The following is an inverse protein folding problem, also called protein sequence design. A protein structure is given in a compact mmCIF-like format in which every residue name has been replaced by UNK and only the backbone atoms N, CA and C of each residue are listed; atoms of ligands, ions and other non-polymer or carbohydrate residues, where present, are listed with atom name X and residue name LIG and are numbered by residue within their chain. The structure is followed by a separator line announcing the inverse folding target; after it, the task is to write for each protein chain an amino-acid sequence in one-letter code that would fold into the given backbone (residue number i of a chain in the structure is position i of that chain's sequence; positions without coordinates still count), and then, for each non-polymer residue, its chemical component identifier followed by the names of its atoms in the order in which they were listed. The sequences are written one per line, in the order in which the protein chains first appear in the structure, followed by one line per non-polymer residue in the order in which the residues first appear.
data_IF_630746953271
#
_entry.id   IF_630746953271
#
_cell.length_a   1.000
_cell.length_b   1.000
_cell.length_c   1.000
_cell.angle_alpha   90.00
_cell.angle_beta   90.00
_cell.angle_gamma   90.00
#
_symmetry.space_group_name_H-M   'P 1'
#
loop_
_entity.id
_entity.type
_entity.pdbx_description
1 polymer ?
#
# COMPACT_ATOMS: atom_id res chain seq x y z
N UNK A 1 1.03 1.02 27.40
CA UNK A 1 1.36 1.88 26.57
C UNK A 1 1.49 1.55 25.28
N UNK A 2 1.58 2.45 23.99
CA UNK A 2 1.96 2.13 23.02
C UNK A 2 3.15 3.27 22.54
N UNK A 3 4.28 2.48 22.41
CA UNK A 3 5.25 3.42 21.88
C UNK A 3 5.41 3.89 20.41
N UNK A 4 4.91 4.99 20.18
CA UNK A 4 4.89 6.14 18.63
C UNK A 4 6.46 5.46 18.39
N UNK A 5 7.57 5.51 18.95
CA UNK A 5 8.84 4.83 18.52
C UNK A 5 8.63 3.26 17.89
N UNK A 6 8.27 3.59 16.70
CA UNK A 6 8.24 2.57 15.66
C UNK A 6 9.63 2.81 15.01
N UNK A 7 10.17 1.67 14.50
CA UNK A 7 11.36 1.70 13.96
C UNK A 7 11.76 2.33 12.54
N UNK A 8 12.10 3.53 12.62
CA UNK A 8 11.73 4.21 11.18
C UNK A 8 12.58 3.17 10.19
N UNK A 9 11.55 2.97 8.81
CA UNK A 9 12.62 2.14 7.93
C UNK A 9 13.71 2.82 7.48
N UNK A 10 14.97 2.52 7.28
CA UNK A 10 16.76 2.63 7.02
C UNK A 10 16.53 3.25 5.89
N UNK A 11 15.80 2.85 4.67
CA UNK A 11 15.41 3.44 3.59
C UNK A 11 14.00 3.64 2.85
N UNK A 12 14.00 4.70 1.93
CA UNK A 12 12.26 4.81 1.42
C UNK A 12 12.54 3.29 0.40
N UNK A 13 11.45 3.04 0.55
CA UNK A 13 10.57 1.81 -0.28
C UNK A 13 9.69 2.18 -1.09
N UNK A 14 9.18 1.34 -2.24
CA UNK A 14 8.41 1.77 -2.82
C UNK A 14 7.04 2.02 -1.95
N UNK A 15 5.92 1.88 -2.44
CA UNK A 15 4.43 2.32 -1.51
C UNK A 15 3.90 0.80 -1.54
N UNK A 16 3.75 0.29 0.10
CA UNK A 16 3.18 -1.07 -0.32
C UNK A 16 2.14 -0.88 0.84
N UNK A 17 1.89 -2.19 1.09
CA UNK A 17 0.69 -2.92 2.07
C UNK A 17 1.17 -4.17 2.16
N UNK A 18 1.73 -4.54 4.05
CA UNK A 18 1.82 -5.27 4.43
C UNK A 18 0.64 -5.90 5.46
N UNK A 19 0.95 -7.30 5.33
CA UNK A 19 -0.11 -8.45 6.74
C UNK A 19 1.54 -8.59 7.62
N UNK A 20 0.77 -8.32 8.99
CA UNK A 20 1.85 -8.63 10.30
C UNK A 20 0.92 -9.56 11.62
N UNK A 21 1.70 -10.45 11.73
CA UNK A 21 1.39 -10.76 13.55
C UNK A 21 1.22 -9.24 14.54
N UNK A 22 0.24 -9.71 15.38
CA UNK A 22 0.82 -9.04 16.75
C UNK A 22 1.99 -8.34 17.56
N UNK A 23 2.75 -9.84 17.17
CA UNK A 23 4.02 -9.54 17.57
C UNK A 23 5.04 -8.49 16.78
N UNK A 24 4.26 -8.07 15.49
CA UNK A 24 5.13 -7.37 14.31
C UNK A 24 5.71 -8.01 13.13
N UNK A 25 5.69 -9.10 13.23
CA UNK A 25 6.66 -10.21 12.33
C UNK A 25 5.93 -9.94 10.99
N UNK A 26 6.70 -9.52 9.89
CA UNK A 26 5.89 -9.86 8.55
C UNK A 26 5.50 -11.09 7.92
N UNK A 27 4.35 -11.23 7.51
CA UNK A 27 3.28 -12.44 7.40
C UNK A 27 3.37 -12.11 5.60
N UNK A 28 3.37 -10.90 5.04
CA UNK A 28 3.47 -10.78 3.44
C UNK A 28 3.47 -9.60 3.01
N UNK A 29 4.09 -9.06 1.72
CA UNK A 29 3.47 -7.83 1.89
C UNK A 29 3.05 -7.28 0.10
N UNK A 30 2.90 -6.41 -0.26
CA UNK A 30 2.55 -6.11 -1.67
C UNK A 30 3.16 -4.90 -1.69
N UNK A 31 4.17 -4.22 -2.95
CA UNK A 31 4.70 -3.59 -3.31
C UNK A 31 5.72 -3.65 -4.99
N UNK A 32 5.49 -2.47 -5.27
CA UNK A 32 6.49 -3.00 -6.58
C UNK A 32 7.22 -1.46 -6.73
N UNK A 33 8.36 -1.17 -7.14
CA UNK A 33 8.92 -0.27 -7.49
C UNK A 33 8.29 0.51 -8.73
N UNK A 34 7.67 -0.23 -9.84
CA UNK A 34 6.54 0.28 -10.87
C UNK A 34 5.30 0.50 -9.99
N UNK A 35 4.56 1.59 -9.92
CA UNK A 35 3.62 1.54 -9.23
C UNK A 35 1.95 1.26 -10.06
N UNK A 36 2.62 0.87 -11.26
CA UNK A 36 1.82 0.02 -12.56
C UNK A 36 1.77 -1.29 -12.63
N UNK A 37 2.45 -1.98 -11.45
CA UNK A 37 2.62 -3.44 -11.53
C UNK A 37 1.42 -4.10 -10.83
N UNK A 38 1.03 -5.49 -11.38
CA UNK A 38 -0.13 -5.62 -10.68
C UNK A 38 -0.30 -5.47 -8.79
N UNK A 39 0.80 -5.55 -8.23
CA UNK A 39 0.76 -5.43 -7.04
C UNK A 39 1.77 -3.96 -6.26
N UNK A 40 1.88 -2.69 -7.61
CA UNK A 40 2.75 -1.68 -7.35
C UNK A 40 1.75 -0.91 -6.93
N UNK A 41 1.86 0.14 -6.25
CA UNK A 41 0.82 1.38 -5.66
C UNK A 41 2.01 2.35 -5.69
N UNK A 42 1.06 4.02 -6.35
CA UNK A 42 2.04 5.18 -6.55
C UNK A 42 1.59 5.76 -5.34
N UNK A 43 0.55 5.23 -4.62
CA UNK A 43 0.15 6.27 -2.75
C UNK A 43 -0.86 5.20 -2.14
N UNK A 44 -0.41 4.33 -2.00
CA UNK A 44 -1.32 3.56 -0.92
C UNK A 44 -1.92 4.27 0.16
N UNK A 45 -3.38 4.79 0.65
CA UNK A 45 -2.74 5.62 1.58
C UNK A 45 -4.31 5.72 2.73
N UNK A 46 -4.85 4.79 2.00
CA UNK A 46 -6.73 4.37 2.93
C UNK A 46 -6.33 2.70 2.71
N UNK A 47 -7.18 2.00 3.54
CA UNK A 47 -7.46 0.48 3.60
C UNK A 47 -8.27 0.47 4.32
N UNK A 48 -9.32 -0.63 4.13
CA UNK A 48 -10.25 -1.08 4.70
C UNK A 48 -10.53 -2.59 4.71
N UNK A 49 -10.99 -3.44 5.55
CA UNK A 49 -11.10 -5.12 5.24
C UNK A 49 -12.85 -5.38 5.80
N UNK A 50 -13.09 -6.32 4.84
CA UNK A 50 -14.67 -6.54 4.61
C UNK A 50 -15.04 -7.85 5.64
N UNK A 51 -16.22 -7.96 5.94
CA UNK A 51 -16.33 -8.98 6.32
C UNK A 51 -15.95 -11.05 6.24
N UNK A 52 -15.44 -11.00 5.15
CA UNK A 52 -15.33 -11.91 3.83
C UNK A 52 -13.55 -11.89 4.08
N UNK A 53 -12.94 -10.43 4.74
CA UNK A 53 -11.43 -10.34 4.77
C UNK A 53 -11.24 -10.16 3.30
N UNK A 54 -11.69 -9.44 2.56
CA UNK A 54 -11.02 -9.04 1.25
C UNK A 54 -10.84 -7.40 1.74
N UNK A 55 -9.32 -7.12 1.35
CA UNK A 55 -8.69 -5.45 1.36
C UNK A 55 -8.89 -4.76 0.34
N UNK A 56 -9.70 -3.38 0.77
CA UNK A 56 -9.89 -2.46 -0.12
C UNK A 56 -8.61 -1.04 0.19
N UNK A 57 -7.86 -1.37 -0.91
CA UNK A 57 -6.57 0.39 -0.58
C UNK A 57 -7.33 1.08 -1.55
N UNK A 58 -7.15 2.10 -1.02
CA UNK A 58 -7.67 3.50 -1.26
C UNK A 58 -5.95 4.20 -1.84
N UNK A 59 -6.06 4.87 -3.80
CA UNK A 59 -4.91 5.78 -3.53
C UNK A 59 -4.97 6.72 -3.98
N UNK A 60 -4.26 7.70 -3.45
CA UNK A 60 -3.84 9.22 -3.99
C UNK A 60 -3.22 9.49 -4.96
N UNK A 61 -3.14 8.73 -5.89
CA UNK A 61 -1.65 8.40 -6.69
C UNK A 61 -1.66 9.92 -7.92
N UNK A 62 -2.83 10.64 -8.10
CA UNK A 62 -2.99 11.65 -9.01
C UNK A 62 -1.96 12.96 -8.72
N UNK A 63 -1.95 13.06 -7.58
CA UNK A 63 -0.64 13.87 -6.83
C UNK A 63 0.61 13.43 -6.68
N UNK A 64 0.05 12.03 -5.93
CA UNK A 64 1.82 11.51 -5.62
C UNK A 64 2.63 11.18 -7.00
N UNK A 65 1.95 10.37 -7.79
CA UNK A 65 2.82 10.15 -9.23
C UNK A 65 2.84 11.33 -10.05
N UNK A 66 1.60 12.18 -10.03
CA UNK A 66 1.54 13.26 -10.59
C UNK A 66 3.30 14.64 -10.65
N UNK A 67 3.48 14.54 -9.47
CA UNK A 67 4.64 15.26 -8.89
C UNK A 67 6.38 15.15 -9.32
N UNK A 68 5.98 13.40 -9.27
CA UNK A 68 6.58 12.38 -10.33
C UNK A 68 6.94 12.53 -11.72
N UNK A 69 5.84 13.12 -12.60
CA UNK A 69 5.62 13.48 -13.81
C UNK A 69 5.21 11.58 -14.36
N UNK A 70 4.91 11.36 -13.44
CA UNK A 70 4.70 9.05 -13.49
C UNK A 70 3.37 8.87 -13.90
N UNK A 71 2.15 9.86 -13.35
CA UNK A 71 0.99 9.51 -13.45
C UNK A 71 0.46 9.58 -15.31
N UNK A 72 -0.50 8.59 -15.05
CA UNK A 72 -1.40 8.67 -16.53
C UNK A 72 -2.86 8.27 -16.28
N UNK A 73 -3.75 8.79 -17.07
CA UNK A 73 -5.15 8.58 -17.13
C UNK A 73 -5.49 6.95 -16.57
N UNK A 74 -6.44 6.85 -16.54
CA UNK A 74 -6.93 5.44 -16.17
C UNK A 74 -5.92 4.78 -14.69
N UNK A 75 -5.18 5.08 -14.09
CA UNK A 75 -4.06 4.39 -12.81
C UNK A 75 -5.42 4.38 -11.93
N UNK A 76 -5.62 3.14 -11.07
CA UNK A 76 -6.83 2.60 -10.56
C UNK A 76 -6.44 3.92 -9.02
N UNK A 77 -7.77 4.42 -8.65
CA UNK A 77 -8.07 5.09 -7.39
C UNK A 77 -8.07 4.21 -6.27
N UNK A 78 -9.16 2.67 -6.37
CA UNK A 78 -8.72 1.83 -5.32
C UNK A 78 -9.05 0.46 -6.01
N UNK A 79 -8.27 -0.39 -5.34
CA UNK A 79 -7.60 -1.48 -5.90
C UNK A 79 -8.40 -2.56 -4.56
N UNK A 80 -8.52 -3.76 -5.21
CA UNK A 80 -9.53 -4.78 -4.17
C UNK A 80 -8.85 -6.35 -4.33
N UNK A 81 -8.22 -6.94 -3.44
CA UNK A 81 -7.21 -7.87 -2.62
C UNK A 81 -8.41 -8.86 -2.39
N UNK A 82 -8.66 -9.92 -3.29
CA UNK A 82 -9.92 -11.07 -2.57
C UNK A 82 -8.98 -11.67 -2.01
N UNK A 83 -9.70 -12.47 -0.63
CA UNK A 83 -9.15 -13.50 -0.15
C UNK A 83 -9.79 -14.61 -0.54
N UNK A 84 -8.90 -15.70 -0.99
CA UNK A 84 -9.33 -16.95 -1.40
C UNK A 84 -9.40 -17.90 -0.39
#
# INVERSE_FOLDING_TARGET
EVSMAGDPLPVSGPSCVSIRRQDGSLVTSWGDPDPFAPVGFGSAHGIAVDSRGDIYVGEVAKTALGRAGLWRSGYPSLRKFRRL
#
